data_IF_088248203350
#
_entry.id   IF_088248203350
#
_cell.length_a   1.000
_cell.length_b   1.000
_cell.length_c   1.000
_cell.angle_alpha   90.00
_cell.angle_beta   90.00
_cell.angle_gamma   90.00
#
_symmetry.space_group_name_H-M   'P 1'
#
loop_
_entity.id
_entity.type
_entity.pdbx_description
1 polymer ?
#
# COMPACT_ATOMS: atom_id res chain seq x y z
N UNK A 1 22.70 -2.52 20.00
CA UNK A 1 21.87 -3.90 19.43
C UNK A 1 20.57 -4.09 20.10
N UNK A 2 20.60 -3.90 21.68
CA UNK A 2 19.40 -4.72 22.45
C UNK A 2 17.99 -3.68 22.14
N UNK A 3 18.03 -2.88 21.91
CA UNK A 3 17.03 -1.84 21.57
C UNK A 3 16.53 -2.13 20.26
N UNK A 4 17.32 -2.42 18.90
CA UNK A 4 17.17 -2.38 17.82
C UNK A 4 16.11 -3.77 17.88
N UNK A 5 16.77 -5.04 18.64
CA UNK A 5 16.27 -5.83 18.17
C UNK A 5 14.96 -5.91 19.37
N UNK A 6 14.74 -5.00 20.70
CA UNK A 6 13.38 -5.03 20.89
C UNK A 6 12.48 -4.58 19.79
N UNK A 7 12.73 -2.93 19.34
CA UNK A 7 12.19 -2.85 18.33
C UNK A 7 11.14 -3.73 17.41
N UNK A 8 11.90 -4.43 16.80
CA UNK A 8 11.93 -5.47 15.64
C UNK A 8 11.03 -6.36 16.17
N UNK A 9 11.06 -6.78 17.37
CA UNK A 9 10.09 -7.98 17.90
C UNK A 9 8.92 -7.09 18.41
N UNK A 10 8.82 -6.01 18.97
CA UNK A 10 7.22 -5.18 19.14
C UNK A 10 6.68 -5.15 17.65
N UNK A 11 7.45 -4.83 16.85
CA UNK A 11 7.22 -4.21 15.29
C UNK A 11 6.16 -5.91 14.74
N UNK A 12 6.94 -6.69 15.20
CA UNK A 12 6.39 -8.42 14.38
C UNK A 12 5.46 -8.27 15.16
N UNK A 13 5.69 -8.49 16.58
CA UNK A 13 4.17 -8.82 17.17
C UNK A 13 3.05 -7.54 17.18
N UNK A 14 3.12 -6.42 17.20
CA UNK A 14 1.89 -5.73 16.82
C UNK A 14 1.38 -5.85 15.16
N UNK A 15 2.19 -6.21 14.30
CA UNK A 15 1.94 -5.96 12.92
C UNK A 15 1.57 -7.53 12.97
N UNK A 16 1.48 -9.22 13.41
CA UNK A 16 0.83 -9.99 13.35
C UNK A 16 -0.28 -10.01 14.66
N UNK A 17 -0.57 -8.81 15.54
CA UNK A 17 -1.56 -8.79 16.06
C UNK A 17 -2.48 -8.21 15.44
N UNK A 18 -2.33 -6.87 14.74
CA UNK A 18 -3.08 -6.55 14.02
C UNK A 18 -3.73 -6.81 12.83
N UNK A 19 -2.61 -8.31 12.05
CA UNK A 19 -3.52 -8.60 10.74
C UNK A 19 -4.32 -9.86 11.01
N UNK A 20 -4.10 -10.65 12.27
CA UNK A 20 -4.79 -11.72 12.29
C UNK A 20 -5.16 -11.59 13.97
N UNK A 21 -4.85 -10.90 14.57
CA UNK A 21 -5.30 -10.91 16.03
C UNK A 21 -7.22 -10.58 15.62
N UNK A 22 -7.56 -9.81 15.60
CA UNK A 22 -9.17 -9.28 15.03
C UNK A 22 -9.71 -10.20 14.57
N UNK A 23 -9.17 -11.07 14.09
CA UNK A 23 -10.11 -12.27 13.20
C UNK A 23 -10.65 -13.27 14.56
N UNK A 24 -9.99 -13.57 15.55
CA UNK A 24 -10.20 -14.13 16.74
C UNK A 24 -11.51 -13.26 17.21
N UNK A 25 -10.94 -11.97 17.77
CA UNK A 25 -12.50 -11.50 17.95
C UNK A 25 -13.67 -11.40 17.36
N UNK A 26 -13.61 -11.38 16.06
CA UNK A 26 -15.17 -11.30 15.22
C UNK A 26 -15.56 -12.79 15.27
N UNK A 27 -14.84 -14.03 15.56
CA UNK A 27 -14.64 -15.23 15.92
C UNK A 27 -15.75 -15.51 17.22
N UNK A 28 -15.27 -14.85 18.38
CA UNK A 28 -15.92 -14.82 19.94
C UNK A 28 -17.32 -14.26 19.99
N UNK A 29 -17.67 -12.87 18.98
CA UNK A 29 -18.70 -12.49 18.69
C UNK A 29 -19.40 -13.37 18.03
N UNK A 30 -19.08 -14.32 17.14
CA UNK A 30 -20.09 -14.92 15.92
C UNK A 30 -19.93 -14.27 14.64
N UNK A 31 -19.02 -13.09 14.62
CA UNK A 31 -19.51 -12.67 13.54
C UNK A 31 -18.61 -12.88 12.54
N UNK A 32 -18.02 -13.43 11.46
CA UNK A 32 -17.54 -13.33 9.73
C UNK A 32 -17.66 -11.87 9.32
N UNK A 33 -16.23 -11.89 8.24
CA UNK A 33 -15.95 -10.52 7.59
C UNK A 33 -16.82 -10.56 6.48
N UNK A 34 -16.80 -11.03 5.80
CA UNK A 34 -18.30 -10.53 4.97
C UNK A 34 -19.90 -10.38 5.19
N UNK A 35 -19.64 -10.87 6.34
CA UNK A 35 -21.28 -10.44 6.93
C UNK A 35 -21.05 -8.99 7.52
N UNK A 36 -20.28 -8.31 7.92
CA UNK A 36 -20.25 -6.95 8.50
C UNK A 36 -20.78 -5.86 7.12
N UNK A 37 -21.41 -5.30 8.08
CA UNK A 37 -21.73 -3.51 7.20
C UNK A 37 -20.62 -3.01 6.83
N UNK A 38 -20.93 -1.81 5.88
CA UNK A 38 -19.14 -1.25 5.66
C UNK A 38 -18.95 -0.57 6.38
N UNK A 39 -19.72 0.25 7.51
CA UNK A 39 -19.49 0.60 9.03
C UNK A 39 -18.56 -0.01 9.30
N UNK A 40 -19.44 -1.71 9.81
CA UNK A 40 -18.77 -2.35 10.99
C UNK A 40 -17.41 -2.54 10.42
N UNK A 41 -16.85 -2.68 8.81
CA UNK A 41 -15.70 -3.44 7.80
C UNK A 41 -14.89 -2.15 8.17
N UNK A 42 -15.18 -1.14 8.18
CA UNK A 42 -14.37 0.25 8.24
C UNK A 42 -13.81 0.62 9.36
N UNK A 43 -14.89 0.24 10.48
CA UNK A 43 -14.42 0.01 12.13
C UNK A 43 -13.44 -0.60 12.67
N UNK A 44 -13.96 -2.12 12.06
CA UNK A 44 -12.64 -3.32 11.84
C UNK A 44 -11.83 -2.97 11.72
N UNK A 45 -11.11 -2.52 10.29
CA UNK A 45 -10.16 -1.99 9.79
C UNK A 45 -9.16 -0.75 10.59
N UNK A 46 -10.11 0.50 11.05
CA UNK A 46 -9.26 1.29 11.71
C UNK A 46 -8.76 1.05 13.04
N UNK A 47 -9.99 0.37 13.58
CA UNK A 47 -9.66 -0.40 15.08
C UNK A 47 -8.35 -1.45 15.02
N UNK A 48 -7.78 -2.21 13.81
CA UNK A 48 -7.06 -3.31 13.85
C UNK A 48 -5.95 -2.79 13.01
N UNK A 49 -6.10 -2.55 11.81
CA UNK A 49 -4.76 -1.73 10.54
C UNK A 49 -4.48 -0.65 11.09
N UNK A 50 -5.24 0.03 11.48
CA UNK A 50 -4.82 1.73 11.53
C UNK A 50 -4.25 2.07 13.28
N UNK A 51 -5.00 1.50 14.23
CA UNK A 51 -5.17 2.50 15.19
C UNK A 51 -3.50 1.06 16.33
N UNK A 52 -4.01 -0.45 16.22
CA UNK A 52 -2.82 -0.97 16.63
C UNK A 52 -1.55 -0.73 16.28
N UNK A 53 -1.00 -0.20 15.10
CA UNK A 53 0.21 0.52 14.17
C UNK A 53 0.33 1.66 15.41
N UNK A 54 -0.47 2.68 15.44
CA UNK A 54 -0.41 3.78 15.41
C UNK A 54 -0.20 4.05 17.11
N UNK A 55 -1.18 3.27 18.25
CA UNK A 55 -0.72 3.09 19.89
C UNK A 55 0.71 2.35 19.92
N UNK A 56 1.25 1.25 18.93
CA UNK A 56 2.36 0.80 19.00
C UNK A 56 3.57 2.10 18.62
N UNK A 57 3.02 3.05 18.11
CA UNK A 57 4.26 3.89 17.48
C UNK A 57 3.79 5.05 18.76
N UNK A 58 2.93 4.99 19.39
CA UNK A 58 2.60 6.20 20.33
C UNK A 58 3.31 5.82 21.40
N UNK A 59 3.39 4.68 21.82
CA UNK A 59 3.94 3.88 23.28
C UNK A 59 5.45 3.54 23.07
N UNK A 60 6.21 3.72 21.37
CA UNK A 60 7.48 3.75 21.49
C UNK A 60 8.22 5.09 21.27
N UNK A 61 7.44 5.94 20.63
CA UNK A 61 8.27 6.69 20.22
C UNK A 61 7.03 8.35 20.30
N UNK A 62 6.77 8.30 21.36
CA UNK A 62 5.90 9.32 21.93
C UNK A 62 4.18 9.72 20.69
N UNK A 63 3.20 10.26 20.85
CA UNK A 63 2.00 9.95 20.19
C UNK A 63 2.30 11.33 19.21
N UNK A 64 3.50 12.58 19.06
CA UNK A 64 3.67 13.81 18.46
C UNK A 64 4.46 13.34 17.25
N UNK A 65 5.26 12.10 17.32
CA UNK A 65 6.13 11.48 16.36
C UNK A 65 4.81 10.15 15.39
N UNK A 66 3.57 9.54 15.53
CA UNK A 66 3.14 8.67 14.91
C UNK A 66 3.01 9.03 13.67
N UNK A 67 2.23 10.08 13.21
CA UNK A 67 1.90 10.55 11.44
C UNK A 67 3.68 10.09 11.03
N UNK A 68 4.38 10.96 11.51
CA UNK A 68 5.69 11.33 10.63
C UNK A 68 6.35 9.61 10.02
N UNK A 69 5.89 8.26 12.06
CA UNK A 69 6.81 7.33 12.03
C UNK A 69 5.91 6.16 10.73
N UNK A 70 4.44 6.50 10.54
CA UNK A 70 3.89 5.54 9.17
C UNK A 70 4.04 6.28 7.84
N UNK A 71 4.64 7.76 7.97
CA UNK A 71 4.67 8.59 6.41
C UNK A 71 3.81 9.17 6.02
N UNK A 72 2.43 9.51 6.98
CA UNK A 72 1.45 10.34 6.67
C UNK A 72 1.72 11.90 6.54
N UNK A 73 2.66 12.54 7.03
CA UNK A 73 2.91 13.51 7.13
C UNK A 73 3.56 14.07 5.79
N UNK A 74 3.84 12.62 4.87
CA UNK A 74 4.09 13.56 3.45
C UNK A 74 3.20 14.00 2.85
N UNK A 75 3.23 14.66 1.11
CA UNK A 75 2.50 15.41 0.91
C UNK A 75 1.08 14.25 0.21
N UNK A 76 0.19 14.59 0.09
CA UNK A 76 -0.87 13.94 -0.33
C UNK A 76 -1.07 14.23 -1.87
N UNK A 77 -0.95 15.41 -1.81
CA UNK A 77 -0.97 16.02 -3.54
C UNK A 77 0.00 15.21 -3.94
N UNK A 78 1.48 14.95 -3.83
CA UNK A 78 2.21 14.35 -4.32
C UNK A 78 1.70 13.14 -4.46
N UNK A 79 1.33 12.16 -3.40
CA UNK A 79 0.67 10.84 -3.81
C UNK A 79 -0.25 10.95 -4.79
N UNK A 80 -1.25 11.53 -4.85
CA UNK A 80 -2.64 12.02 -5.22
C UNK A 80 -2.10 11.92 -6.92
N UNK A 81 -1.11 13.01 -7.17
CA UNK A 81 -1.20 13.30 -8.30
C UNK A 81 -0.06 11.69 -9.19
N UNK A 82 0.82 11.46 -8.26
CA UNK A 82 1.59 10.34 -8.89
C UNK A 82 0.60 9.14 -9.24
N UNK A 83 -0.38 8.59 -8.44
CA UNK A 83 -1.24 7.56 -8.54
C UNK A 83 -1.93 7.88 -9.66
N UNK A 84 -2.55 9.06 -9.79
CA UNK A 84 -3.49 9.12 -11.11
C UNK A 84 -2.88 9.01 -12.42
N UNK A 85 -1.81 9.79 -12.19
CA UNK A 85 -0.96 9.82 -13.37
C UNK A 85 -0.49 8.91 -13.93
N UNK A 86 -0.02 7.99 -12.91
CA UNK A 86 0.74 6.15 -13.09
C UNK A 86 -0.43 5.06 -13.90
N UNK A 87 -1.94 5.87 -13.34
CA UNK A 87 -2.97 4.65 -13.41
C UNK A 87 -3.87 5.18 -14.78
N UNK A 88 -3.57 6.42 -15.46
CA UNK A 88 -4.22 6.80 -16.57
C UNK A 88 -3.73 5.67 -17.81
N UNK A 89 -3.01 4.58 -17.80
CA UNK A 89 -3.07 3.87 -18.82
C UNK A 89 -4.06 2.93 -18.68
N UNK A 90 -4.34 2.64 -17.40
CA UNK A 90 -5.53 1.34 -16.65
C UNK A 90 -6.95 2.15 -16.96
N UNK A 91 -6.88 3.53 -16.66
CA UNK A 91 -8.25 3.75 -16.92
C UNK A 91 -8.79 3.69 -18.19
N UNK A 92 -7.85 4.86 -19.06
CA UNK A 92 -8.04 4.90 -20.46
C UNK A 92 -8.02 3.28 -21.17
N UNK A 93 -7.56 2.31 -20.91
CA UNK A 93 -7.36 1.67 -21.73
C UNK A 93 -8.73 0.50 -21.19
N UNK A 94 -8.84 0.56 -19.97
CA UNK A 94 -10.45 -0.45 -19.36
C UNK A 94 -11.35 0.17 -19.76
N UNK A 95 -11.31 1.77 -20.29
CA UNK A 95 -12.59 2.35 -20.73
C UNK A 95 -12.57 1.96 -22.38
N UNK A 96 -11.91 1.56 -22.97
CA UNK A 96 -11.86 1.19 -24.27
C UNK A 96 -12.28 -0.75 -24.27
N UNK A 97 -11.26 -1.27 -23.66
CA UNK A 97 -11.73 -2.59 -23.47
C UNK A 97 -12.36 -3.13 -22.80
N UNK A 98 -13.01 -2.80 -22.00
CA UNK A 98 -13.97 -3.53 -20.98
C UNK A 98 -15.05 -2.68 -21.09
N UNK A 99 -16.70 -3.45 -20.82
CA UNK A 99 -17.75 -2.85 -20.72
C UNK A 99 -17.28 -2.22 -18.89
N UNK A 100 -18.26 -1.56 -18.50
CA UNK A 100 -18.63 -0.51 -17.17
C UNK A 100 -18.96 -1.60 -16.33
N UNK A 101 -18.89 -2.13 -15.11
CA UNK A 101 -19.64 -2.90 -14.49
C UNK A 101 -20.81 -2.57 -14.40
N UNK A 102 -21.99 -4.22 -14.24
CA UNK A 102 -23.23 -3.92 -14.22
C UNK A 102 -23.43 -3.18 -12.86
N UNK A 103 -22.83 -3.74 -11.71
CA UNK A 103 -23.02 -3.12 -10.42
C UNK A 103 -22.94 -1.63 -9.88
N UNK A 104 -24.04 -1.48 -9.39
CA UNK A 104 -24.27 -0.28 -9.36
C UNK A 104 -24.99 0.11 -7.55
N UNK A 105 -25.28 1.89 -7.70
CA UNK A 105 -25.61 2.22 -6.50
C UNK A 105 -24.54 1.56 -4.92
N UNK A 106 -25.66 0.88 -3.57
CA UNK A 106 -24.96 0.44 -2.68
C UNK A 106 -23.93 -0.56 -2.92
N UNK A 107 -24.23 -1.67 -3.77
CA UNK A 107 -22.95 -2.50 -3.91
C UNK A 107 -21.65 -2.04 -4.62
N UNK A 108 -21.86 -0.90 -5.61
CA UNK A 108 -21.10 -0.39 -6.07
C UNK A 108 -20.28 0.18 -5.02
N UNK A 109 -20.98 1.21 -4.11
CA UNK A 109 -20.18 2.04 -3.64
C UNK A 109 -19.10 1.45 -2.17
N UNK A 110 -20.30 -0.08 -1.75
CA UNK A 110 -19.22 -1.31 -0.88
C UNK A 110 -17.98 -1.81 -1.23
N UNK A 111 -17.99 -2.04 -3.23
CA UNK A 111 -16.67 -2.67 -3.36
C UNK A 111 -15.63 -1.54 -3.98
N UNK A 112 -16.60 -0.70 -3.72
CA UNK A 112 -14.73 0.66 -4.16
C UNK A 112 -14.46 0.98 -2.70
N UNK A 113 -15.39 1.15 -1.32
CA UNK A 113 -15.11 1.51 -0.37
C UNK A 113 -14.32 0.35 0.47
N UNK A 114 -14.45 -1.01 0.23
CA UNK A 114 -13.76 -2.15 1.14
C UNK A 114 -12.33 -2.23 -0.29
N UNK A 115 -12.42 -2.42 -1.22
CA UNK A 115 -11.66 -2.99 -2.20
C UNK A 115 -10.76 -2.10 -2.84
N UNK A 116 -11.08 -0.73 -2.82
CA UNK A 116 -10.03 0.50 -3.46
C UNK A 116 -9.61 1.16 -2.35
N UNK A 117 -11.08 1.83 -1.81
CA UNK A 117 -10.14 2.84 -0.47
C UNK A 117 -9.41 2.30 0.92
N UNK A 118 -10.10 0.71 1.11
CA UNK A 118 -9.27 0.28 2.76
C UNK A 118 -8.59 -0.44 1.70
N UNK A 119 -8.16 -1.31 1.11
CA UNK A 119 -7.27 -1.69 0.26
C UNK A 119 -6.33 -1.04 0.61
N UNK A 120 -6.50 0.15 -0.57
CA UNK A 120 -4.98 0.96 -0.33
C UNK A 120 -4.36 1.58 0.68
N UNK A 121 -5.93 1.94 1.50
CA UNK A 121 -5.29 3.33 2.58
C UNK A 121 -4.52 2.04 3.70
N UNK A 122 -6.00 0.63 4.18
CA UNK A 122 -5.01 0.11 5.48
C UNK A 122 -3.64 -0.80 5.16
N UNK A 123 -3.85 -1.36 3.27
CA UNK A 123 -2.32 -2.53 3.54
C UNK A 123 -1.64 -1.62 3.58
N UNK A 124 -1.22 -0.69 2.60
CA UNK A 124 -0.03 0.27 2.18
C UNK A 124 0.20 0.64 4.12
N UNK A 125 -0.57 1.01 4.79
CA UNK A 125 -0.07 1.70 6.31
C UNK A 125 0.83 0.53 6.88
N UNK A 126 0.21 -0.37 7.12
CA UNK A 126 -0.26 -1.60 7.72
C UNK A 126 1.51 -2.07 7.32
N UNK A 127 1.34 -2.61 6.11
CA UNK A 127 2.20 -3.17 5.74
C UNK A 127 4.07 -2.30 5.06
N UNK A 128 3.96 -1.37 4.32
CA UNK A 128 4.71 -0.57 4.01
C UNK A 128 5.29 0.83 5.19
N UNK A 129 4.13 1.40 5.88
CA UNK A 129 4.14 2.51 6.56
C UNK A 129 4.74 2.12 8.48
N UNK A 130 3.93 0.97 8.70
CA UNK A 130 4.31 0.26 9.79
C UNK A 130 5.89 -1.15 9.77
N UNK A 131 5.31 -2.16 9.08
CA UNK A 131 6.04 -3.13 8.89
C UNK A 131 7.63 -2.92 8.11
N UNK A 132 7.56 -2.36 6.97
CA UNK A 132 8.65 -2.27 6.15
C UNK A 132 8.96 -0.98 6.62
N UNK A 133 8.42 0.11 7.32
CA UNK A 133 9.06 1.42 7.60
C UNK A 133 9.70 1.34 8.78
N UNK A 134 8.99 0.59 9.47
CA UNK A 134 9.98 0.25 10.96
C UNK A 134 11.23 -0.49 10.79
N UNK A 135 11.15 -2.10 10.39
CA UNK A 135 12.00 -2.49 10.15
C UNK A 135 13.01 -2.09 9.25
N UNK A 136 13.29 -1.31 8.46
CA UNK A 136 13.99 -0.90 7.06
C UNK A 136 14.41 0.48 8.14
N UNK A 137 13.41 1.64 8.01
CA UNK A 137 14.19 2.72 8.68
C UNK A 137 15.02 3.02 10.06
N UNK A 138 13.74 2.13 10.88
CA UNK A 138 14.27 2.14 12.46
C UNK A 138 15.51 0.61 12.59
N UNK A 139 15.19 -0.18 12.05
CA UNK A 139 15.88 -1.18 13.06
C UNK A 139 16.97 -1.54 11.89
N UNK A 140 16.90 -0.69 10.90
CA UNK A 140 18.32 -0.81 9.85
C UNK A 140 18.49 -2.01 9.36
N UNK A 141 17.48 -3.18 8.96
CA UNK A 141 17.96 -4.16 8.19
C UNK A 141 17.52 -3.49 6.83
N UNK A 142 18.59 -4.50 6.02
CA UNK A 142 18.81 -4.61 4.16
C UNK A 142 17.54 -4.18 3.90
N UNK A 143 17.39 -2.99 3.17
CA UNK A 143 16.07 -3.34 2.03
C UNK A 143 15.67 -4.48 1.91
N UNK A 144 16.39 -5.09 0.48
CA UNK A 144 15.86 -6.15 0.19
C UNK A 144 15.44 -7.58 1.04
N UNK A 145 15.99 -7.67 2.12
CA UNK A 145 15.46 -8.64 3.09
C UNK A 145 14.00 -8.33 3.89
N UNK A 146 13.82 -6.81 4.21
CA UNK A 146 12.97 -6.57 4.69
C UNK A 146 11.71 -6.49 3.52
N UNK A 147 11.73 -5.81 1.91
CA UNK A 147 11.06 -5.82 1.18
C UNK A 147 10.58 -7.09 0.32
N UNK A 148 11.28 -8.56 1.05
CA UNK A 148 11.06 -9.30 0.08
C UNK A 148 9.91 -10.11 1.23
N UNK A 149 10.35 -10.02 2.53
CA UNK A 149 9.90 -10.97 3.90
C UNK A 149 8.52 -10.47 3.80
N UNK A 150 8.19 -8.96 3.80
CA UNK A 150 7.06 -8.37 3.52
C UNK A 150 5.67 -8.73 2.47
N UNK A 151 6.70 -8.33 1.56
CA UNK A 151 5.90 -9.38 0.09
C UNK A 151 5.17 -10.49 0.12
N UNK A 152 6.52 -11.42 0.72
CA UNK A 152 5.92 -12.94 0.70
C UNK A 152 4.64 -12.67 1.59
N UNK A 153 4.75 -12.31 3.03
CA UNK A 153 3.56 -12.18 3.75
C UNK A 153 2.46 -11.47 3.32
N UNK A 154 2.48 -10.74 2.52
CA UNK A 154 1.54 -9.55 1.69
C UNK A 154 1.03 -11.08 0.36
N UNK A 155 1.29 -11.62 -0.76
CA UNK A 155 1.13 -12.46 -1.06
C UNK A 155 0.58 -13.82 -0.98
N UNK A 156 0.87 -14.20 0.50
CA UNK A 156 0.49 -15.46 1.18
C UNK A 156 -0.70 -15.27 1.84
N UNK A 157 -1.05 -13.92 1.68
CA UNK A 157 -2.63 -13.72 2.38
C UNK A 157 -3.88 -13.51 1.77
N UNK A 158 -3.28 -13.52 0.48
CA UNK A 158 -4.22 -13.58 -1.01
C UNK A 158 -4.35 -15.34 -1.92
N UNK A 159 -3.91 -15.73 -1.07
CA UNK A 159 -4.10 -16.96 -1.50
C UNK A 159 -5.62 -17.54 -1.77
N UNK A 160 -6.56 -16.92 -0.84
CA UNK A 160 -7.69 -17.20 -0.92
C UNK A 160 -8.47 -16.86 -2.41
N UNK A 161 -7.62 -16.36 -3.37
CA UNK A 161 -8.16 -16.01 -4.37
C UNK A 161 -7.83 -17.00 -5.81
N UNK A 162 -6.90 -18.60 -5.14
CA UNK A 162 -6.74 -19.76 -5.99
C UNK A 162 -7.47 -20.25 -5.45
N UNK A 163 -7.81 -21.14 -6.77
CA UNK A 163 -8.77 -22.49 -6.53
C UNK A 163 -7.92 -23.68 -6.83
N UNK A 164 -6.75 -23.58 -7.72
CA UNK A 164 -6.19 -24.87 -7.78
C UNK A 164 -4.45 -24.23 -7.60
N UNK A 165 -3.32 -25.17 -8.30
CA UNK A 165 -2.24 -25.06 -7.96
C UNK A 165 -1.52 -24.35 -8.68
N UNK A 166 -2.62 -23.86 -10.05
CA UNK A 166 -1.88 -23.27 -11.26
C UNK A 166 -2.13 -21.37 -10.84
N UNK A 167 -3.34 -21.17 -10.19
CA UNK A 167 -3.91 -20.15 -10.08
C UNK A 167 -3.33 -19.66 -8.35
N UNK A 168 -2.83 -20.71 -7.63
CA UNK A 168 -2.35 -20.29 -6.57
C UNK A 168 -0.85 -19.80 -7.20
N UNK A 169 0.21 -20.54 -7.84
CA UNK A 169 1.50 -19.94 -8.51
C UNK A 169 0.92 -18.47 -8.70
N UNK A 170 0.20 -17.99 -9.49
CA UNK A 170 0.30 -16.77 -10.27
C UNK A 170 -0.05 -16.03 -9.51
N UNK A 171 -1.32 -16.04 -8.96
CA UNK A 171 -1.15 -15.24 -7.07
C UNK A 171 -0.20 -14.71 -6.57
N UNK A 172 0.36 -15.67 -6.51
CA UNK A 172 1.72 -15.88 -5.21
C UNK A 172 2.33 -14.80 -6.33
N UNK A 173 2.26 -15.23 -7.37
CA UNK A 173 3.60 -14.28 -8.22
C UNK A 173 3.37 -12.87 -8.46
N UNK A 174 2.37 -13.14 -8.82
CA UNK A 174 1.72 -11.23 -9.28
C UNK A 174 1.75 -10.42 -8.22
N UNK A 175 0.93 -11.26 -7.10
CA UNK A 175 0.96 -10.18 -5.36
C UNK A 175 2.31 -9.76 -4.60
N UNK A 176 2.98 -10.93 -4.72
CA UNK A 176 4.61 -10.81 -4.53
C UNK A 176 5.01 -9.46 -5.42
N UNK A 177 5.46 -9.81 -6.60
CA UNK A 177 5.84 -8.84 -7.39
C UNK A 177 5.07 -7.23 -7.44
N UNK A 178 3.86 -7.47 -7.08
CA UNK A 178 3.13 -5.79 -6.39
C UNK A 178 3.97 -5.52 -5.57
N UNK A 179 4.07 -6.27 -4.40
CA UNK A 179 4.48 -5.71 -2.70
C UNK A 179 5.54 -5.62 -3.27
N UNK A 180 6.93 -5.94 -3.76
CA UNK A 180 8.15 -5.84 -3.95
C UNK A 180 8.33 -4.22 -4.43
N UNK A 181 7.87 -3.86 -5.92
CA UNK A 181 7.37 -2.84 -6.80
C UNK A 181 6.62 -1.20 -5.47
N UNK A 182 5.76 -1.68 -4.85
CA UNK A 182 5.02 -1.01 -3.65
C UNK A 182 6.20 -0.44 -3.21
N UNK A 183 6.80 -1.35 -2.37
CA UNK A 183 7.84 -1.42 -1.06
C UNK A 183 8.69 -0.62 -2.04
N UNK A 184 9.84 -0.71 -3.01
CA UNK A 184 10.50 -0.11 -3.95
C UNK A 184 9.86 1.73 -4.31
N UNK A 185 8.74 1.66 -4.43
CA UNK A 185 8.39 3.27 -4.46
C UNK A 185 7.80 4.24 -3.43
N UNK A 186 7.21 3.57 -1.97
CA UNK A 186 7.65 3.98 -0.60
C UNK A 186 9.14 4.45 -0.55
N UNK A 187 9.95 3.59 -0.64
CA UNK A 187 11.62 3.49 -0.36
C UNK A 187 11.70 5.24 -1.10
N UNK A 188 11.61 4.72 -2.56
CA UNK A 188 11.96 5.97 -3.47
C UNK A 188 11.19 7.08 -3.50
N UNK A 189 10.12 7.33 -2.90
CA UNK A 189 9.57 8.49 -2.78
C UNK A 189 9.28 9.27 -1.23
N UNK A 190 9.45 8.04 -0.24
CA UNK A 190 9.70 8.73 1.32
C UNK A 190 8.43 9.09 1.53
N UNK A 191 7.33 8.78 0.50
CA UNK A 191 5.76 9.45 0.69
C UNK A 191 5.15 7.94 0.68
N UNK A 192 4.19 8.00 1.37
CA UNK A 192 2.86 6.67 1.99
C UNK A 192 2.29 6.87 0.92
N UNK A 193 1.69 7.84 0.48
CA UNK A 193 0.55 8.54 -0.31
C UNK A 193 0.04 7.83 -1.43
N UNK A 194 1.91 7.71 -2.24
CA UNK A 194 2.51 7.57 -3.57
C UNK A 194 1.60 5.77 -3.62
N UNK A 195 1.88 5.09 -3.12
CA UNK A 195 1.21 3.46 -2.93
C UNK A 195 -0.13 3.86 -2.52
N UNK A 196 -0.05 4.37 -1.56
CA UNK A 196 -1.65 4.79 -1.34
C UNK A 196 -2.41 4.80 -2.00
N UNK A 197 -2.61 5.70 -3.15
CA UNK A 197 -3.15 6.69 -4.23
C UNK A 197 -3.30 5.34 -5.72
N UNK A 198 -1.74 5.37 -5.18
CA UNK A 198 -1.81 4.05 -6.74
C UNK A 198 -2.66 3.07 -6.51
N UNK A 199 -2.53 2.28 -5.42
CA UNK A 199 -3.57 1.03 -4.93
C UNK A 199 -4.60 1.17 -4.78
N UNK A 200 -5.32 2.02 -4.47
CA UNK A 200 -6.62 2.65 -4.67
C UNK A 200 -7.14 2.62 -6.10
N UNK A 201 -6.27 3.54 -6.78
CA UNK A 201 -6.83 4.27 -8.27
C UNK A 201 -6.43 2.50 -9.38
N UNK A 202 -5.72 1.57 -9.05
CA UNK A 202 -5.63 0.60 -9.73
C UNK A 202 -6.51 -0.36 -9.55
N UNK A 203 -7.11 -0.52 -7.89
CA UNK A 203 -8.03 -1.37 -7.49
C UNK A 203 -9.26 -0.87 -8.13
N UNK A 204 -9.67 0.55 -7.53
CA UNK A 204 -10.97 1.44 -8.36
C UNK A 204 -11.23 1.44 -9.74
N UNK A 205 -10.27 1.24 -11.08
CA UNK A 205 -10.41 1.26 -12.14
C UNK A 205 -11.10 -0.09 -12.40
N UNK A 206 -9.98 -1.66 -11.76
CA UNK A 206 -10.37 -2.74 -11.79
C UNK A 206 -11.67 -2.88 -11.77
N UNK A 207 -12.78 -2.06 -10.49
CA UNK A 207 -13.65 -2.43 -9.96
C UNK A 207 -14.99 -1.82 -11.05
N UNK A 208 -14.73 -0.69 -11.51
CA UNK A 208 -15.57 0.09 -12.08
C UNK A 208 -15.85 -0.61 -13.54
N UNK A 209 -14.84 -1.53 -14.44
CA UNK A 209 -14.68 -1.99 -15.90
C UNK A 209 -14.66 -3.81 -15.30
N UNK A 210 -15.34 -3.87 -16.11
CA UNK A 210 -15.58 -6.07 -15.86
C UNK A 210 -14.48 -6.38 -16.55
N UNK A 211 -12.95 -6.38 -15.47
CA UNK A 211 -11.84 -6.47 -16.09
C UNK A 211 -11.90 -7.98 -16.20
N UNK A 212 -11.90 -8.79 -14.54
CA UNK A 212 -11.48 -10.24 -14.11
C UNK A 212 -11.86 -10.27 -12.93
N UNK A 213 -12.62 -11.77 -12.01
CA UNK A 213 -12.81 -12.00 -10.88
C UNK A 213 -11.30 -12.55 -9.73
N UNK A 214 -10.01 -12.53 -10.29
CA UNK A 214 -9.26 -12.56 -10.01
C UNK A 214 -8.12 -11.41 -10.12
N UNK A 215 -7.37 -10.79 -8.87
CA UNK A 215 -5.79 -10.10 -8.98
C UNK A 215 -5.05 -10.45 -10.25
N UNK A 216 -5.02 -11.64 -10.76
CA UNK A 216 -4.17 -12.06 -11.47
C UNK A 216 -4.85 -11.36 -13.36
N UNK A 217 -5.98 -11.24 -13.40
CA UNK A 217 -6.41 -10.55 -15.12
C UNK A 217 -6.81 -11.50 -15.93
N UNK A 218 -6.82 -10.73 -16.88
CA UNK A 218 -7.02 -11.48 -18.54
C UNK A 218 -5.68 -10.38 -18.87
N UNK A 219 -5.23 -11.04 -20.09
CA UNK A 219 -4.06 -10.73 -21.14
C UNK A 219 -4.17 -9.09 -21.27
N UNK A 220 -5.37 -8.92 -21.69
CA UNK A 220 -5.64 -6.96 -22.01
C UNK A 220 -5.18 -6.18 -20.86
N UNK A 221 -5.98 -6.35 -19.67
CA UNK A 221 -6.03 -6.08 -18.23
C UNK A 221 -4.22 -5.71 -17.94
N UNK A 222 -3.75 -7.02 -18.08
CA UNK A 222 -1.90 -6.71 -18.19
C UNK A 222 -1.27 -5.70 -18.65
N UNK A 223 -1.52 -5.87 -20.07
CA UNK A 223 -0.75 -4.29 -20.66
C UNK A 223 -1.03 -3.19 -20.35
N UNK A 224 -2.05 -2.57 -19.44
CA UNK A 224 -2.68 -1.77 -19.27
C UNK A 224 -1.18 -1.54 -17.92
N UNK A 225 -1.66 -2.87 -17.44
CA UNK A 225 -1.09 -2.88 -15.79
C UNK A 225 0.26 -2.54 -15.75
N UNK A 226 1.29 -3.49 -16.86
CA UNK A 226 2.67 -3.14 -17.23
C UNK A 226 2.77 -1.63 -18.05
N UNK A 227 1.89 -0.96 -18.33
CA UNK A 227 2.14 0.02 -18.82
C UNK A 227 2.29 1.41 -17.49
N UNK A 228 1.77 0.82 -16.43
CA UNK A 228 1.40 1.74 -14.93
C UNK A 228 2.57 1.56 -14.78
N UNK A 229 3.24 0.28 -15.06
CA UNK A 229 4.50 -0.18 -13.96
C UNK A 229 5.10 1.03 -14.48
N UNK A 230 5.45 0.59 -15.94
CA UNK A 230 6.61 0.93 -16.55
C UNK A 230 6.76 2.62 -15.94
N UNK A 231 5.08 3.53 -16.69
CA UNK A 231 5.25 4.81 -16.22
C UNK A 231 5.55 5.45 -14.83
N UNK A 232 5.40 4.29 -13.77
CA UNK A 232 5.66 4.43 -12.29
C UNK A 232 7.25 4.41 -12.60
N UNK A 233 7.65 3.44 -13.13
CA UNK A 233 8.93 3.61 -12.77
C UNK A 233 9.96 4.64 -13.45
N UNK A 234 9.54 5.51 -14.71
CA UNK A 234 10.32 6.13 -15.20
C UNK A 234 9.97 7.48 -14.71
N UNK A 235 9.15 8.22 -14.14
CA UNK A 235 8.41 8.92 -13.28
C UNK A 235 9.24 8.95 -12.21
N UNK A 236 9.45 7.75 -11.41
CA UNK A 236 10.07 7.77 -9.65
C UNK A 236 11.65 8.37 -10.64
N UNK A 237 12.47 7.12 -11.36
CA UNK A 237 14.08 7.53 -11.89
C UNK A 237 14.14 8.83 -12.22
N UNK A 238 12.97 9.79 -13.04
CA UNK A 238 13.12 11.03 -13.39
C UNK A 238 13.12 11.92 -12.35
N UNK A 239 12.13 11.64 -11.28
CA UNK A 239 12.29 12.33 -9.70
C UNK A 239 13.55 12.48 -8.34
N UNK A 240 13.65 11.06 -8.70
CA UNK A 240 15.38 10.73 -8.45
C UNK A 240 16.53 11.44 -8.65
N UNK A 241 16.50 11.63 -10.15
CA UNK A 241 17.46 12.40 -10.63
C UNK A 241 17.31 13.85 -10.14
N UNK A 242 15.87 14.17 -10.22
CA UNK A 242 16.13 15.65 -10.03
C UNK A 242 15.96 16.25 -8.46
N UNK A 243 15.77 15.38 -7.88
CA UNK A 243 16.18 15.42 -6.31
C UNK A 243 17.96 15.47 -6.19
N UNK A 244 18.60 14.87 -6.95
CA UNK A 244 19.77 14.70 -6.42
C UNK A 244 20.56 15.31 -7.27
N UNK A 245 19.78 16.31 -8.47
CA UNK A 245 20.82 17.43 -8.93
C UNK A 245 20.61 18.55 -8.16
N UNK A 246 19.04 18.63 -7.69
CA UNK A 246 18.41 20.00 -6.61
C UNK A 246 19.88 19.89 -5.41
N UNK A 247 19.89 18.45 -5.22
CA UNK A 247 21.06 18.62 -3.36
C UNK A 247 22.35 18.82 -3.90
N UNK A 248 22.71 18.96 -5.96
CA UNK A 248 24.12 18.91 -5.84
C UNK A 248 24.64 20.56 -6.37
N UNK A 249 23.63 21.09 -6.48
CA UNK A 249 23.32 22.80 -6.77
C UNK A 249 24.40 23.17 -5.95
N UNK A 250 25.35 24.16 -5.78
CA UNK A 250 26.13 25.24 -4.77
C UNK A 250 24.94 25.64 -4.29
N UNK A 251 25.05 26.08 -3.22
CA UNK A 251 23.86 27.23 -2.63
C UNK A 251 24.23 28.77 -2.64
N UNK A 252 23.95 28.75 -4.16
CA UNK A 252 23.94 30.46 -4.62
C UNK A 252 23.12 31.03 -3.99
N UNK A 253 23.43 31.92 -2.78
CA UNK A 253 22.20 32.83 -2.24
C UNK A 253 22.75 33.22 -1.08
N UNK A 254 23.44 33.00 -0.16
CA UNK A 254 23.77 32.55 1.44
C UNK A 254 24.75 34.22 1.76
N UNK A 255 25.09 35.16 0.73
CA UNK A 255 25.96 35.63 1.24
C UNK A 255 25.64 37.44 0.66
N UNK A 256 24.14 37.43 0.60
CA UNK A 256 23.58 39.14 -0.12
C UNK A 256 22.74 39.75 1.51
N UNK A 257 22.76 39.26 2.48
CA UNK A 257 22.44 39.81 3.76
C UNK A 257 23.03 39.84 4.55
N UNK A 258 24.33 40.49 4.78
CA UNK A 258 24.81 41.40 5.91
C UNK A 258 25.41 42.72 5.19
N UNK A 259 24.47 43.53 5.12
CA UNK A 259 25.52 45.06 4.91
C UNK A 259 24.62 45.71 5.23
#
# INVERSE_FOLDING_TARGET
MRKRLLLAAVTISAFLLAAYGPRYGLLLLGLKLPQLSDWQFSLYLTCSWIAIPMLTLAAWYGPRRVLRELGWRASVGTGLLMGLACTLPMLLGYAVLFPLTTTAGPALFSALLRGAFWAGLSEETLFRGFLFGQLYRRVKLPWLLVVLVESGIFATSHLYQSHDFASAVSVLAVTFGGGVWFGWLYKSWQNLWVPIFLHMFMNGWWMLFDVADTAVGSVGANVFRVMTIVLSVLLTRWHLRRQAARLAAPLVGAELATV
#
